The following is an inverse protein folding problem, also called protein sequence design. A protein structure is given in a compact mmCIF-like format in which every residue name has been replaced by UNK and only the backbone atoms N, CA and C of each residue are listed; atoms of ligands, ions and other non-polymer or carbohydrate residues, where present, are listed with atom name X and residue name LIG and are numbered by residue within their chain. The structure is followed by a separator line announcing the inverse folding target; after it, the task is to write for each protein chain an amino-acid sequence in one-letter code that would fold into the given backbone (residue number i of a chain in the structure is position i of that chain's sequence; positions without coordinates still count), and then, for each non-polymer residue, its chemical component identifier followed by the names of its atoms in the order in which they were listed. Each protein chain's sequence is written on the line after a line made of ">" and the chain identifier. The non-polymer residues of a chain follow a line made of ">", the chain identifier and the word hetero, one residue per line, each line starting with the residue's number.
data_IF_140557993842
#
_entry.id   IF_140557993842
#
_cell.length_a   1.000
_cell.length_b   1.000
_cell.length_c   1.000
_cell.angle_alpha   90.00
_cell.angle_beta   90.00
_cell.angle_gamma   90.00
#
_symmetry.space_group_name_H-M   'P 1'
#
loop_
_entity.id
_entity.type
_entity.pdbx_description
1 polymer ?
#
# COMPACT_ATOMS: atom_id res chain seq x y z
N UNK A 1 5.67 -7.77 -6.71
CA UNK A 1 7.89 -7.96 -6.38
C UNK A 1 7.71 -8.13 -5.05
N UNK A 2 9.05 -8.93 -4.24
CA UNK A 2 8.73 -9.64 -3.17
C UNK A 2 9.71 -8.92 -2.16
N UNK A 3 9.15 -8.29 -1.52
CA UNK A 3 9.81 -7.56 -0.57
C UNK A 3 10.57 -8.25 0.56
N UNK A 4 11.89 -7.80 0.67
CA UNK A 4 13.09 -8.13 1.26
C UNK A 4 13.25 -6.74 2.24
N UNK A 5 13.67 -7.53 3.62
CA UNK A 5 13.92 -6.55 4.75
C UNK A 5 15.59 -6.07 4.33
N UNK A 6 15.85 -5.08 3.83
CA UNK A 6 16.64 -4.38 3.75
C UNK A 6 17.70 -3.80 4.98
N UNK A 7 18.74 -4.12 5.26
CA UNK A 7 19.80 -3.05 5.64
C UNK A 7 19.77 -1.61 6.04
N UNK A 8 19.52 -1.43 4.89
CA UNK A 8 19.73 0.38 4.27
C UNK A 8 17.81 0.87 4.69
N UNK A 9 17.24 0.19 5.04
CA UNK A 9 15.87 1.10 5.22
C UNK A 9 15.15 0.97 3.82
N UNK A 10 15.54 0.63 2.65
CA UNK A 10 14.91 0.82 1.58
C UNK A 10 14.53 0.00 0.84
N UNK A 11 13.35 0.43 0.20
CA UNK A 11 12.31 -0.52 -0.66
C UNK A 11 12.64 -0.46 -2.35
N UNK A 12 11.57 -1.54 -2.82
CA UNK A 12 11.01 -0.90 -4.09
C UNK A 12 10.71 0.29 -4.40
N UNK A 13 11.21 0.93 -5.11
CA UNK A 13 10.13 2.04 -5.65
C UNK A 13 9.61 1.74 -6.71
N UNK A 14 8.26 2.45 -6.94
CA UNK A 14 7.35 2.47 -8.18
C UNK A 14 6.95 4.20 -8.47
N UNK A 15 6.87 4.45 -9.45
CA UNK A 15 6.41 5.45 -10.20
C UNK A 15 4.56 5.61 -10.78
N UNK A 16 3.84 6.83 -10.21
CA UNK A 16 2.49 6.86 -10.44
C UNK A 16 2.02 7.86 -11.05
N UNK A 17 1.46 7.97 -12.35
CA UNK A 17 1.74 9.22 -13.09
C UNK A 17 -0.10 9.86 -12.63
N UNK A 18 -0.08 11.00 -12.24
CA UNK A 18 -1.48 11.20 -11.93
C UNK A 18 -1.63 12.43 -12.81
N UNK A 19 -3.04 12.51 -13.64
CA UNK A 19 -3.54 13.55 -14.86
C UNK A 19 -4.25 15.02 -13.85
N UNK A 20 -4.70 14.44 -13.25
CA UNK A 20 -6.01 15.41 -12.56
C UNK A 20 -4.89 16.55 -11.34
N UNK A 21 -5.57 17.86 -11.70
CA UNK A 21 -5.12 18.83 -10.90
C UNK A 21 -6.55 18.43 -9.65
N UNK A 22 -6.44 17.95 -8.59
CA UNK A 22 -7.75 18.17 -7.43
C UNK A 22 -7.58 19.70 -6.90
N UNK A 23 -6.86 20.40 -7.29
CA UNK A 23 -7.07 21.90 -6.69
C UNK A 23 -8.15 22.59 -8.09
N UNK A 24 -8.12 22.38 -8.60
CA UNK A 24 -8.94 22.50 -10.13
C UNK A 24 -10.55 21.82 -9.68
N UNK A 25 -10.10 20.37 -9.86
CA UNK A 25 -11.46 19.81 -9.73
C UNK A 25 -11.59 19.17 -8.61
N UNK A 26 -11.79 19.35 -7.36
CA UNK A 26 -11.54 18.58 -5.61
C UNK A 26 -12.18 17.02 -6.09
N UNK A 27 -11.87 16.09 -5.90
CA UNK A 27 -12.31 15.16 -5.72
C UNK A 27 -12.66 14.60 -4.10
N UNK A 28 -13.66 13.87 -3.59
CA UNK A 28 -14.32 13.57 -2.51
C UNK A 28 -13.73 12.74 -1.70
N UNK A 29 -12.47 12.06 -2.51
CA UNK A 29 -11.73 11.06 -1.83
C UNK A 29 -10.62 10.63 -2.94
N UNK A 30 -9.29 11.15 -2.42
CA UNK A 30 -7.57 10.13 -2.95
C UNK A 30 -7.04 9.43 -2.09
N UNK A 31 -7.14 7.96 -1.98
CA UNK A 31 -6.32 6.70 -1.57
C UNK A 31 -5.03 6.32 -2.02
N UNK A 32 -4.05 6.55 -1.37
CA UNK A 32 -3.15 5.47 -2.25
C UNK A 32 -3.88 3.86 -1.14
N UNK A 33 -3.37 2.78 -2.56
CA UNK A 33 -3.45 1.45 -1.88
C UNK A 33 -2.51 0.36 -2.56
N UNK A 34 -1.88 0.21 -1.51
CA UNK A 34 -0.89 -1.21 -1.94
C UNK A 34 -1.46 -2.57 -1.56
N UNK A 35 -1.61 -3.43 -2.20
CA UNK A 35 -1.95 -4.78 -2.15
C UNK A 35 -0.52 -5.51 -1.54
N UNK A 36 -0.83 -6.17 -1.16
CA UNK A 36 -0.09 -7.21 0.01
C UNK A 36 0.16 -8.68 0.12
N UNK A 37 0.41 -9.76 -0.59
CA UNK A 37 0.00 -11.03 -0.14
C UNK A 37 1.21 -11.37 0.57
N UNK A 38 0.60 -12.68 1.41
CA UNK A 38 1.81 -13.54 2.54
C UNK A 38 1.59 -12.74 3.69
N UNK A 39 1.22 -11.59 3.87
CA UNK A 39 1.30 -10.85 4.93
C UNK A 39 0.54 -11.28 5.97
N UNK A 40 0.88 -11.09 7.28
CA UNK A 40 0.42 -11.79 8.50
C UNK A 40 0.51 -10.32 9.77
N UNK A 41 -0.34 -10.81 10.61
CA UNK A 41 -0.45 -9.35 11.74
C UNK A 41 0.86 -9.63 12.69
N UNK A 42 1.75 -8.29 12.82
CA UNK A 42 3.17 -8.67 13.10
C UNK A 42 3.92 -8.11 12.36
N UNK A 43 3.85 -7.96 10.84
CA UNK A 43 4.71 -7.45 9.85
C UNK A 43 4.66 -5.90 9.94
N UNK A 44 5.70 -5.23 9.76
CA UNK A 44 5.81 -3.78 9.91
C UNK A 44 6.24 -3.42 8.45
N UNK A 45 5.08 -3.26 7.74
CA UNK A 45 5.47 -2.74 6.23
C UNK A 45 4.92 -1.00 5.58
N UNK A 46 5.87 -0.43 5.53
CA UNK A 46 6.43 1.04 5.90
C UNK A 46 5.73 1.68 4.13
N UNK A 47 4.73 2.84 4.06
CA UNK A 47 4.35 3.37 2.63
C UNK A 47 5.32 4.82 2.65
N UNK A 48 6.06 5.04 2.03
CA UNK A 48 6.62 6.55 1.60
C UNK A 48 5.81 6.71 0.52
N UNK A 49 5.26 8.14 0.23
CA UNK A 49 4.92 8.73 -1.12
C UNK A 49 5.55 10.06 -1.19
N UNK A 50 6.43 9.99 -2.71
CA UNK A 50 7.36 11.08 -2.62
C UNK A 50 8.27 11.76 -1.60
N UNK A 51 9.16 10.11 -1.09
CA UNK A 51 9.88 10.14 -0.06
C UNK A 51 9.16 10.65 1.60
N UNK A 52 8.44 11.03 1.81
CA UNK A 52 7.53 11.39 3.02
C UNK A 52 6.78 10.11 3.34
N UNK A 53 6.94 9.35 4.72
CA UNK A 53 6.39 8.23 5.15
C UNK A 53 5.13 8.46 5.38
N UNK A 54 4.25 7.73 5.22
CA UNK A 54 2.37 7.61 5.19
C UNK A 54 2.42 6.77 6.90
N UNK A 55 1.83 7.75 7.33
CA UNK A 55 2.02 7.16 9.42
C UNK A 55 0.59 6.22 9.44
N UNK A 56 1.04 5.20 10.13
CA UNK A 56 -0.43 4.04 10.27
C UNK A 56 -1.39 4.00 8.92
N UNK A 57 -1.16 3.23 7.91
CA UNK A 57 -1.83 2.98 7.26
C UNK A 57 -3.21 2.15 7.81
N UNK A 58 -3.91 2.48 6.74
CA UNK A 58 -5.51 1.41 7.35
C UNK A 58 -5.37 0.16 6.78
N UNK A 59 -5.14 -1.23 7.61
CA UNK A 59 -5.59 -2.84 7.02
C UNK A 59 -6.65 -3.10 6.42
N UNK A 60 -6.98 -3.43 5.26
CA UNK A 60 -8.03 -4.17 4.64
C UNK A 60 -7.81 -5.55 4.18
N UNK A 61 -8.37 -6.10 4.75
CA UNK A 61 -8.56 -7.54 4.51
C UNK A 61 -8.80 -8.11 3.08
N UNK A 62 -8.34 -8.66 2.50
CA UNK A 62 -8.56 -9.16 1.26
C UNK A 62 -10.23 -10.48 1.96
N UNK A 63 -10.85 -10.17 1.29
CA UNK A 63 -12.15 -11.63 1.98
C UNK A 63 -12.10 -12.54 0.86
N UNK A 64 -11.64 -14.15 1.31
CA UNK A 64 -11.85 -15.19 0.59
C UNK A 64 -14.11 -14.95 0.10
N UNK A 65 -13.84 -15.17 -1.24
CA UNK A 65 -14.90 -15.70 -1.40
C UNK A 65 -15.19 -17.48 -1.49
N UNK A 66 -15.19 -17.63 -0.01
CA UNK A 66 -15.46 -18.77 0.47
C UNK A 66 -17.00 -19.10 0.55
N UNK A 67 -17.88 -19.59 0.13
CA UNK A 67 -19.39 -20.00 0.41
C UNK A 67 -19.07 -20.43 1.73
N UNK A 68 -18.85 -20.80 2.19
CA UNK A 68 -18.68 -21.94 3.51
C UNK A 68 -17.77 -20.65 4.79
N UNK A 69 -17.66 -20.16 4.11
CA UNK A 69 -16.73 -18.86 5.31
C UNK A 69 -16.20 -19.80 6.09
N UNK A 70 -15.23 -20.91 6.03
CA UNK A 70 -14.07 -21.23 6.54
C UNK A 70 -12.76 -21.39 6.08
N UNK A 71 -12.60 -19.81 7.04
CA UNK A 71 -11.51 -18.92 7.04
C UNK A 71 -11.71 -17.94 5.67
N UNK A 72 -12.84 -16.97 6.40
CA UNK A 72 -13.36 -15.69 5.76
C UNK A 72 -12.26 -14.90 5.17
N UNK A 73 -10.34 -14.62 5.43
CA UNK A 73 -9.88 -13.58 5.28
C UNK A 73 -8.44 -14.36 4.86
N UNK A 74 -7.99 -13.83 3.59
CA UNK A 74 -6.68 -14.43 2.82
C UNK A 74 -5.45 -13.54 3.31
N UNK A 75 -4.60 -14.46 3.10
CA UNK A 75 -3.12 -13.94 3.44
C UNK A 75 -2.64 -12.12 2.84
N UNK A 76 -3.70 -11.88 1.71
CA UNK A 76 -3.68 -10.62 0.96
C UNK A 76 -4.31 -9.91 1.91
N UNK A 77 -3.64 -8.68 2.06
CA UNK A 77 -4.53 -6.95 2.31
C UNK A 77 -4.13 -5.83 1.70
N UNK A 78 -4.64 -4.95 1.65
CA UNK A 78 -4.49 -3.74 1.25
C UNK A 78 -3.81 -2.67 2.43
N UNK A 79 -3.06 -2.12 2.29
CA UNK A 79 -2.57 -1.43 2.80
C UNK A 79 -3.04 0.45 2.39
N UNK A 80 -3.93 0.71 3.29
CA UNK A 80 -4.83 2.15 2.33
C UNK A 80 -4.31 3.38 3.42
N UNK A 81 -3.88 4.32 2.51
CA UNK A 81 -3.99 5.53 3.18
C UNK A 81 -4.28 6.46 2.43
N UNK A 82 -5.19 7.56 3.14
CA UNK A 82 -5.73 8.84 2.09
C UNK A 82 -4.78 9.93 2.01
N UNK A 83 -4.50 10.57 0.75
CA UNK A 83 -3.62 11.51 0.64
C UNK A 83 -4.13 12.90 0.32
N UNK A 84 -4.19 13.80 0.71
CA UNK A 84 -4.76 15.16 0.96
C UNK A 84 -4.11 15.39 -0.33
N UNK A 85 -5.06 16.32 -1.45
CA UNK A 85 -5.16 17.35 -2.76
C UNK A 85 -3.62 17.79 -2.75
N UNK A 86 -3.05 18.67 -1.81
CA UNK A 86 -1.78 18.99 -1.90
C UNK A 86 -0.41 18.33 -2.03
N UNK A 87 -0.65 16.95 -2.23
CA UNK A 87 0.18 15.67 -2.03
C UNK A 87 0.31 15.17 -3.82
N UNK A 88 -0.85 15.45 -4.11
CA UNK A 88 -1.36 14.62 -5.48
C UNK A 88 -1.80 15.66 -6.54
N UNK A 89 -0.55 16.63 -6.58
CA UNK A 89 -1.03 17.29 -8.05
C UNK A 89 -0.80 16.62 -9.35
N UNK A 90 -0.36 17.09 -10.54
CA UNK A 90 -0.30 16.24 -12.08
C UNK A 90 1.06 16.29 -12.08
N UNK A 91 1.25 15.16 -12.48
CA UNK A 91 2.88 14.61 -12.98
C UNK A 91 2.95 13.13 -11.92
N UNK A 92 4.19 12.86 -12.20
CA UNK A 92 4.71 11.88 -11.64
C UNK A 92 4.88 11.41 -9.79
N UNK A 93 4.55 10.59 -9.25
CA UNK A 93 4.91 10.51 -8.12
C UNK A 93 5.11 9.20 -7.45
N UNK A 94 6.05 9.05 -6.51
CA UNK A 94 6.66 7.70 -6.14
C UNK A 94 5.90 7.38 -4.86
N UNK A 95 6.06 5.83 -5.15
CA UNK A 95 5.49 4.87 -4.04
C UNK A 95 6.53 4.13 -3.18
N UNK A 96 7.34 4.09 -2.33
CA UNK A 96 8.25 3.12 -2.10
C UNK A 96 7.51 2.29 -0.75
N UNK A 97 8.03 1.11 -0.51
CA UNK A 97 7.34 0.03 0.12
C UNK A 97 8.50 -0.86 0.85
N UNK A 98 8.48 -0.65 2.11
CA UNK A 98 9.58 -0.78 2.89
C UNK A 98 9.17 -1.61 3.69
N UNK A 99 10.10 -3.18 3.26
CA UNK A 99 9.49 -4.43 5.19
C UNK A 99 10.66 -3.84 5.87
N UNK A 100 10.51 -3.28 6.88
CA UNK A 100 10.94 -3.05 8.22
C UNK A 100 11.26 -4.75 8.99
N UNK A 101 10.14 -5.23 9.73
CA UNK A 101 9.94 -6.21 10.09
C UNK A 101 8.82 -7.43 9.42
N UNK A 102 10.08 -8.81 9.29
CA UNK A 102 8.87 -9.65 8.88
C UNK A 102 8.21 -10.23 10.16
N UNK A 103 7.51 -10.98 10.36
CA UNK A 103 7.02 -12.09 11.34
C UNK A 103 7.42 -13.43 11.73
N UNK A 104 8.36 -13.36 12.44
CA UNK A 104 9.68 -14.21 12.89
C UNK A 104 8.84 -16.00 12.17
N UNK A 105 7.76 -16.22 12.83
CA UNK A 105 6.81 -17.70 12.16
C UNK A 105 6.74 -17.71 11.01
N UNK A 106 6.59 -16.96 10.14
CA UNK A 106 6.77 -16.93 8.62
C UNK A 106 7.66 -16.61 7.72
N UNK A 107 8.28 -17.96 6.98
CA UNK A 107 9.45 -17.74 6.33
C UNK A 107 9.01 -17.54 4.64
N UNK A 108 8.07 -17.25 3.98
CA UNK A 108 8.21 -16.84 2.87
C UNK A 108 8.35 -15.19 2.39
N UNK A 109 8.12 -14.62 1.75
CA UNK A 109 8.39 -13.04 1.51
C UNK A 109 6.77 -12.60 1.13
N UNK A 110 6.68 -11.49 1.67
CA UNK A 110 6.12 -10.37 1.71
C UNK A 110 5.64 -10.22 0.27
N UNK A 111 4.59 -10.17 -0.69
CA UNK A 111 4.94 -9.83 -2.31
C UNK A 111 3.71 -8.75 -2.49
N UNK A 112 4.08 -7.29 -2.78
CA UNK A 112 3.48 -6.58 -3.29
C UNK A 112 2.93 -7.15 -4.86
N UNK A 113 1.68 -6.74 -4.85
CA UNK A 113 0.75 -7.14 -6.07
C UNK A 113 0.32 -6.37 -6.67
N UNK A 114 0.01 -5.24 -6.10
CA UNK A 114 -0.70 -3.90 -7.03
C UNK A 114 -0.40 -2.71 -5.79
N UNK A 115 -0.49 -1.67 -6.95
CA UNK A 115 -0.22 -0.42 -5.82
C UNK A 115 -0.92 0.57 -7.12
N UNK A 116 -2.66 1.12 -6.55
CA UNK A 116 -3.11 2.00 -6.98
C UNK A 116 -3.40 3.67 -6.32
N UNK A 117 -3.67 4.36 -7.00
CA UNK A 117 -4.31 5.30 -6.46
C UNK A 117 -5.77 5.52 -6.50
N UNK A 118 -6.43 5.93 -5.81
CA UNK A 118 -8.04 5.47 -6.18
C UNK A 118 -8.80 7.00 -6.02
N UNK A 119 -8.69 7.50 -6.98
CA UNK A 119 -9.97 8.99 -6.71
C UNK A 119 -11.06 9.09 -7.37
N UNK A 120 -11.89 9.41 -6.05
CA UNK A 120 -13.88 9.39 -6.48
C UNK A 120 -13.72 10.94 -6.11
N UNK A 121 -14.68 11.65 -7.40
CA UNK A 121 -15.50 12.77 -7.55
C UNK A 121 -16.84 12.72 -6.40
#
# INVERSE_FOLDING_TARGET
>A
VALKRTLTGVGPEMTIELADDPNVFPPALIELRVRLDQWVKGDEVVLRWDGARIETPEVRYCMNADPLRIGDVSTAVWLCAPLAPAQTGPGPHTVEIVLEHRHPQVVCDIVVTDVEVVVKY
#
